data_IF_343989685987
#
_entry.id   IF_343989685987
#
_cell.length_a   1.000
_cell.length_b   1.000
_cell.length_c   1.000
_cell.angle_alpha   90.00
_cell.angle_beta   90.00
_cell.angle_gamma   90.00
#
_symmetry.space_group_name_H-M   'P 1'
#
loop_
_entity.id
_entity.type
_entity.pdbx_description
1 polymer ?
#
# COMPACT_ATOMS: atom_id res chain seq x y z
N UNK A 1 1.39 -2.82 -12.48
CA UNK A 1 1.03 -3.15 -11.35
C UNK A 1 1.09 -1.89 -10.58
N UNK A 2 0.03 -2.03 -9.49
CA UNK A 2 -0.45 -0.63 -8.20
C UNK A 2 0.68 -0.40 -7.57
N UNK A 3 1.45 -0.97 -7.07
CA UNK A 3 2.48 -1.23 -5.97
C UNK A 3 3.80 -0.65 -6.57
N UNK A 4 4.15 -0.67 -7.81
CA UNK A 4 5.44 -0.15 -8.87
C UNK A 4 5.47 0.85 -10.01
N UNK A 5 4.13 0.96 -10.27
CA UNK A 5 4.05 2.45 -11.23
C UNK A 5 3.58 3.23 -10.14
N UNK A 6 4.68 4.66 -10.05
CA UNK A 6 4.00 5.67 -8.83
C UNK A 6 3.33 6.42 -9.29
N UNK A 7 2.75 6.85 -10.78
CA UNK A 7 2.16 7.18 -11.72
C UNK A 7 0.72 6.69 -11.94
N UNK A 8 0.57 5.36 -11.89
CA UNK A 8 -0.70 4.40 -12.02
C UNK A 8 -1.77 4.37 -11.41
N UNK A 9 -2.79 5.28 -11.50
CA UNK A 9 -3.46 5.45 -10.33
C UNK A 9 -4.91 4.01 -10.60
N UNK A 10 -5.56 3.18 -9.83
CA UNK A 10 -6.81 2.28 -9.79
C UNK A 10 -7.48 3.20 -9.35
N UNK A 11 -8.91 3.17 -9.67
CA UNK A 11 -10.36 3.74 -9.04
C UNK A 11 -11.48 2.89 -9.09
N UNK A 12 -11.88 2.31 -7.75
CA UNK A 12 -12.81 1.54 -8.08
C UNK A 12 -12.58 -0.23 -7.53
N UNK A 13 -13.59 -0.97 -7.45
CA UNK A 13 -13.33 -2.36 -6.84
C UNK A 13 -12.76 -3.03 -8.05
N UNK A 14 -12.93 -2.83 -9.11
CA UNK A 14 -12.87 -4.23 -10.16
C UNK A 14 -11.06 -3.93 -10.40
N UNK A 15 -10.92 -2.20 -10.69
CA UNK A 15 -9.38 -2.41 -11.12
C UNK A 15 -8.55 -2.45 -9.89
N UNK A 16 -8.59 -2.21 -8.45
CA UNK A 16 -8.60 -2.35 -7.62
C UNK A 16 -7.68 -3.93 -7.22
N UNK A 17 -8.93 -4.80 -7.41
CA UNK A 17 -9.03 -6.10 -7.41
C UNK A 17 -8.38 -6.83 -8.64
N UNK A 18 -8.02 -6.22 -9.72
CA UNK A 18 -7.20 -6.81 -10.95
C UNK A 18 -5.72 -6.61 -10.24
N UNK A 19 -5.42 -5.32 -9.91
CA UNK A 19 -4.20 -5.08 -9.12
C UNK A 19 -3.61 -6.09 -8.16
N UNK A 20 -4.87 -6.03 -7.35
CA UNK A 20 -4.23 -6.99 -6.20
C UNK A 20 -3.99 -8.32 -6.44
N UNK A 21 -4.49 -8.97 -7.50
CA UNK A 21 -4.54 -10.52 -8.43
C UNK A 21 -3.10 -10.64 -8.45
N UNK A 22 -2.70 -9.62 -9.71
CA UNK A 22 -1.31 -9.22 -9.87
C UNK A 22 -0.31 -9.21 -9.01
N UNK A 23 -0.22 -8.12 -8.11
CA UNK A 23 0.36 -7.96 -6.79
C UNK A 23 0.64 -9.53 -6.59
N UNK A 24 -0.38 -9.93 -5.71
CA UNK A 24 -0.41 -11.40 -5.11
C UNK A 24 0.33 -12.72 -6.13
N UNK A 25 0.28 -12.80 -7.74
CA UNK A 25 1.52 -13.59 -8.23
C UNK A 25 2.77 -13.38 -8.07
N UNK A 26 3.14 -12.23 -8.20
CA UNK A 26 4.61 -11.26 -8.03
C UNK A 26 4.90 -11.14 -6.61
N UNK A 27 4.22 -11.16 -5.13
CA UNK A 27 4.98 -10.29 -4.16
C UNK A 27 5.29 -12.21 -3.62
N UNK A 28 6.64 -12.19 -3.27
CA UNK A 28 7.25 -12.65 -2.28
C UNK A 28 7.07 -12.52 -0.96
N UNK A 29 7.19 -11.40 -0.23
CA UNK A 29 7.34 -10.93 0.77
C UNK A 29 7.08 -9.21 1.00
N UNK A 30 6.07 -9.59 1.76
CA UNK A 30 6.03 -7.40 1.91
C UNK A 30 6.14 -7.54 3.63
N UNK A 31 6.70 -6.73 4.54
CA UNK A 31 7.06 -6.10 5.38
C UNK A 31 6.82 -5.26 5.98
N UNK A 32 5.92 -4.57 6.69
CA UNK A 32 5.24 -3.37 6.69
C UNK A 32 6.11 -3.03 8.97
N UNK A 33 7.05 -2.00 7.99
CA UNK A 33 7.64 -1.77 9.52
C UNK A 33 7.28 -0.24 10.02
N UNK A 34 7.68 0.65 10.86
CA UNK A 34 8.00 2.02 11.23
C UNK A 34 6.13 2.32 10.96
N UNK A 35 5.65 2.88 12.19
CA UNK A 35 4.53 3.69 11.28
C UNK A 35 3.84 4.72 12.71
N UNK A 36 2.98 5.32 11.58
CA UNK A 36 2.36 6.68 12.50
C UNK A 36 1.04 6.36 11.82
N UNK A 37 0.34 6.38 13.01
CA UNK A 37 -0.84 6.71 12.70
C UNK A 37 -1.69 7.69 13.47
N UNK A 38 -2.11 8.78 12.55
CA UNK A 38 -2.70 9.64 12.99
C UNK A 38 -4.39 9.79 12.62
N UNK A 39 -5.39 9.37 13.99
CA UNK A 39 -6.97 8.97 14.00
C UNK A 39 -7.86 10.09 14.54
N UNK A 40 -8.54 10.87 13.75
CA UNK A 40 -9.35 12.07 14.37
C UNK A 40 -10.58 10.99 14.07
N UNK A 41 -11.46 10.61 14.72
CA UNK A 41 -12.51 10.02 15.45
C UNK A 41 -13.14 8.75 13.93
N UNK A 42 -13.29 8.69 12.94
CA UNK A 42 -13.64 7.45 12.23
C UNK A 42 -12.92 7.26 10.97
N UNK A 43 -11.84 8.56 10.68
CA UNK A 43 -11.07 8.34 9.95
C UNK A 43 -9.52 8.13 10.32
N UNK A 44 -8.77 7.71 9.95
CA UNK A 44 -7.31 7.66 10.24
C UNK A 44 -6.12 7.74 8.76
N UNK A 45 -5.02 8.62 8.82
CA UNK A 45 -4.29 8.38 7.98
C UNK A 45 -2.92 7.32 8.54
N UNK A 46 -2.79 5.98 7.81
CA UNK A 46 -1.69 5.31 8.49
C UNK A 46 -0.64 5.09 7.46
N UNK A 47 0.53 5.87 8.10
CA UNK A 47 2.01 5.95 6.87
C UNK A 47 2.63 5.39 7.97
N UNK A 48 3.45 4.37 6.52
CA UNK A 48 3.77 3.10 7.21
C UNK A 48 5.40 2.99 6.06
N UNK A 49 6.70 2.71 6.71
CA UNK A 49 7.58 1.88 5.73
C UNK A 49 7.32 0.48 5.72
N UNK A 50 7.57 0.20 4.24
CA UNK A 50 6.86 -1.17 4.12
C UNK A 50 8.70 -1.64 2.98
N UNK A 51 9.15 -2.75 2.55
CA UNK A 51 10.08 -3.68 2.30
C UNK A 51 9.03 -4.55 1.70
N UNK A 52 10.05 -4.85 0.22
CA UNK A 52 8.82 -6.18 -0.51
C UNK A 52 10.03 -6.95 -1.55
N UNK A 53 9.69 -8.18 -1.87
CA UNK A 53 10.14 -8.69 -2.37
C UNK A 53 9.51 -9.30 -3.47
N UNK A 54 9.88 -9.31 -5.40
CA UNK A 54 9.28 -9.71 -5.92
C UNK A 54 9.61 -10.96 -6.95
N UNK A 55 8.99 -11.70 -8.11
CA UNK A 55 9.45 -12.37 -8.90
C UNK A 55 9.30 -11.15 -9.76
N UNK A 56 9.89 -11.38 -10.94
CA UNK A 56 10.32 -10.70 -12.86
C UNK A 56 10.68 -11.90 -12.89
N UNK A 57 10.05 -12.07 -14.53
CA UNK A 57 10.60 -12.70 -15.39
C UNK A 57 10.45 -14.69 -15.09
N UNK A 58 9.95 -15.02 -13.87
CA UNK A 58 10.00 -16.33 -12.78
C UNK A 58 11.44 -16.16 -11.99
N UNK A 59 11.89 -15.11 -11.91
CA UNK A 59 12.97 -15.46 -10.82
C UNK A 59 12.84 -14.67 -9.72
N UNK A 60 13.19 -14.51 -8.31
CA UNK A 60 13.33 -13.50 -7.16
C UNK A 60 14.18 -12.51 -7.40
N UNK A 61 13.66 -11.09 -7.54
CA UNK A 61 14.15 -10.12 -7.85
C UNK A 61 15.79 -10.12 -7.07
N UNK A 62 16.48 -9.56 -7.39
CA UNK A 62 17.77 -9.43 -7.02
C UNK A 62 18.01 -8.33 -5.91
N UNK A 63 16.97 -7.17 -5.85
CA UNK A 63 17.12 -6.14 -4.96
C UNK A 63 15.73 -6.43 -4.02
N UNK A 64 15.69 -5.69 -2.97
CA UNK A 64 14.71 -5.48 -2.23
C UNK A 64 13.85 -3.92 -2.82
N UNK A 65 12.84 -3.51 -3.05
CA UNK A 65 12.27 -2.99 -3.00
C UNK A 65 11.64 -2.09 -1.54
N UNK A 66 11.49 -0.61 -1.35
CA UNK A 66 11.26 -0.46 0.11
C UNK A 66 10.91 1.71 -0.06
N UNK A 67 10.04 1.53 0.15
CA UNK A 67 9.18 2.93 0.67
C UNK A 67 8.46 2.97 1.58
N UNK A 68 7.62 4.25 1.75
CA UNK A 68 6.32 4.99 2.78
C UNK A 68 4.93 4.48 2.14
N UNK A 69 4.25 3.84 2.82
CA UNK A 69 2.32 4.53 2.41
C UNK A 69 1.96 5.35 3.11
N UNK A 70 1.06 6.02 2.29
CA UNK A 70 0.26 6.85 2.98
C UNK A 70 -1.06 6.69 2.70
N UNK A 71 -2.21 5.84 4.01
CA UNK A 71 -2.79 5.35 3.24
C UNK A 71 -4.32 6.33 4.31
N UNK A 72 -5.54 6.44 3.83
CA UNK A 72 -6.67 7.23 4.63
C UNK A 72 -7.70 5.53 4.95
N UNK A 73 -7.55 5.11 5.97
CA UNK A 73 -8.61 4.45 6.58
C UNK A 73 -10.00 5.01 6.92
N UNK A 74 -11.12 4.27 6.93
CA UNK A 74 -12.41 4.69 7.48
C UNK A 74 -12.43 3.50 8.30
N UNK A 75 -13.31 3.96 9.65
CA UNK A 75 -14.29 2.93 10.62
C UNK A 75 -15.36 3.10 10.26
N UNK A 76 -16.14 1.58 9.79
CA UNK A 76 -17.17 0.76 9.10
C UNK A 76 -18.02 1.02 10.78
N UNK A 77 -19.37 0.94 10.14
CA UNK A 77 -20.06 1.05 11.65
C UNK A 77 -20.00 -0.44 12.36
N UNK A 78 -19.72 -1.21 11.83
CA UNK A 78 -19.59 -2.71 12.03
C UNK A 78 -18.14 -2.86 12.84
N UNK A 79 -17.42 -1.92 12.99
CA UNK A 79 -15.93 -1.78 13.53
C UNK A 79 -14.77 -1.51 12.99
N UNK A 80 -14.94 -2.48 11.67
CA UNK A 80 -14.08 -2.83 10.66
C UNK A 80 -13.47 -1.12 9.88
N UNK A 81 -12.00 -1.31 10.37
CA UNK A 81 -11.13 -0.17 9.25
C UNK A 81 -10.80 -0.77 7.72
N UNK A 82 -11.50 0.29 7.25
CA UNK A 82 -11.21 -0.03 5.71
C UNK A 82 -10.48 0.94 4.88
N UNK A 83 -9.42 0.44 3.99
CA UNK A 83 -8.83 1.50 3.22
C UNK A 83 -9.74 2.28 2.23
N UNK A 84 -9.96 3.46 2.28
CA UNK A 84 -10.43 4.45 1.17
C UNK A 84 -9.54 5.25 0.21
N UNK A 85 -7.75 5.14 0.57
CA UNK A 85 -6.97 5.31 -0.20
C UNK A 85 -5.92 5.03 0.15
N UNK A 86 -5.11 4.02 -1.07
CA UNK A 86 -3.82 3.41 -0.67
C UNK A 86 -2.75 4.36 -1.45
N UNK A 87 -1.43 5.02 -1.32
CA UNK A 87 -0.76 5.32 -2.04
C UNK A 87 0.61 4.73 -1.20
N UNK A 88 1.05 3.40 -2.01
CA UNK A 88 2.36 2.89 -1.55
C UNK A 88 3.52 4.07 -1.57
N UNK A 89 3.89 5.27 -2.36
CA UNK A 89 4.82 5.72 -2.33
C UNK A 89 4.77 7.20 -1.76
N UNK A 90 3.88 7.54 -0.76
CA UNK A 90 3.48 8.60 -0.25
C UNK A 90 4.09 8.81 0.98
N UNK A 91 5.69 8.83 1.09
CA UNK A 91 6.24 8.88 2.21
C UNK A 91 6.87 10.60 2.45
N UNK A 92 6.42 11.40 1.69
CA UNK A 92 6.63 13.01 1.39
C UNK A 92 5.32 13.54 2.32
N UNK A 93 4.52 12.62 2.06
CA UNK A 93 3.18 13.47 2.83
C UNK A 93 2.85 14.02 4.26
N UNK A 94 3.88 13.52 5.14
CA UNK A 94 4.10 14.16 6.38
C UNK A 94 5.58 15.35 6.85
N UNK A 95 6.09 15.51 5.64
CA UNK A 95 6.97 16.17 5.15
C UNK A 95 7.15 17.74 5.32
N UNK A 96 7.52 18.07 5.94
CA UNK A 96 7.57 19.96 5.96
C UNK A 96 7.70 20.71 4.35
#
# INVERSE_FOLDING_TARGET
>A
MLLVEPDRQAVGRAAIGDGFVELARRLRFLVVDDRVVIQPGNIALHHARWTARYIIDGALSTEEVSATTADVLTLQADGRWVALVNNPWGGDVLDD
#
